data_IF_808110226554
#
_entry.id   IF_808110226554
#
_cell.length_a   1.000
_cell.length_b   1.000
_cell.length_c   1.000
_cell.angle_alpha   90.00
_cell.angle_beta   90.00
_cell.angle_gamma   90.00
#
_symmetry.space_group_name_H-M   'P 1'
#
loop_
_entity.id
_entity.type
_entity.pdbx_description
1 polymer ?
#
# COMPACT_ATOMS: atom_id res chain seq x y z
N UNK A 1 0.19 6.94 -14.39
CA UNK A 1 0.01 8.07 -13.96
C UNK A 1 -1.44 8.93 -14.42
N UNK A 2 -2.06 8.18 -15.65
CA UNK A 2 -3.27 8.81 -16.41
C UNK A 2 -4.73 8.75 -15.20
N UNK A 3 -4.79 7.50 -14.87
CA UNK A 3 -5.64 7.51 -13.72
C UNK A 3 -6.20 8.55 -12.79
N UNK A 4 -5.15 9.09 -11.97
CA UNK A 4 -5.38 10.39 -11.24
C UNK A 4 -5.57 11.48 -11.74
N UNK A 5 -5.04 11.89 -12.98
CA UNK A 5 -5.07 13.51 -13.56
C UNK A 5 -6.39 13.15 -14.21
N UNK A 6 -7.06 11.44 -14.94
CA UNK A 6 -8.67 11.57 -15.08
C UNK A 6 -9.41 12.22 -14.19
N UNK A 7 -9.30 11.64 -12.60
CA UNK A 7 -10.12 11.74 -11.45
C UNK A 7 -10.20 13.50 -11.25
N UNK A 8 -8.99 14.54 -11.46
CA UNK A 8 -8.58 15.58 -10.88
C UNK A 8 -9.69 16.25 -12.08
N UNK A 9 -9.58 16.04 -13.66
CA UNK A 9 -9.95 16.65 -14.21
C UNK A 9 -11.26 16.15 -14.29
N UNK A 10 -12.05 15.05 -14.16
CA UNK A 10 -13.36 14.79 -13.80
C UNK A 10 -14.19 15.06 -12.48
N UNK A 11 -13.74 15.56 -11.35
CA UNK A 11 -13.61 16.52 -10.65
C UNK A 11 -13.46 17.77 -10.30
N UNK A 12 -13.40 18.63 -11.00
CA UNK A 12 -12.52 19.74 -10.33
C UNK A 12 -12.43 20.14 -9.17
N UNK A 13 -13.02 21.23 -8.43
CA UNK A 13 -13.15 21.73 -7.51
C UNK A 13 -13.57 20.89 -6.22
N UNK A 14 -14.58 19.34 -6.88
CA UNK A 14 -14.46 18.55 -5.72
C UNK A 14 -13.31 17.26 -5.41
N UNK A 15 -12.20 17.74 -6.17
CA UNK A 15 -11.03 16.84 -5.81
C UNK A 15 -10.40 17.27 -4.98
N UNK A 16 -9.59 16.84 -4.27
CA UNK A 16 -9.08 17.15 -2.88
C UNK A 16 -7.48 17.20 -3.47
N UNK A 17 -7.12 18.67 -3.63
CA UNK A 17 -5.63 19.29 -4.54
C UNK A 17 -4.65 19.58 -3.24
N UNK A 18 -4.94 19.10 -2.56
CA UNK A 18 -3.60 19.83 -1.30
C UNK A 18 -2.97 18.63 -0.67
N UNK A 19 -3.32 17.47 -0.94
CA UNK A 19 -2.18 16.37 -0.62
C UNK A 19 -1.86 15.60 -1.79
N UNK A 20 -0.46 15.99 -2.30
CA UNK A 20 0.06 15.29 -3.57
C UNK A 20 0.48 14.14 -3.47
N UNK A 21 -0.60 13.28 -2.78
CA UNK A 21 -0.54 11.53 -2.43
C UNK A 21 0.02 11.14 -3.79
N UNK A 22 1.09 9.93 -3.54
CA UNK A 22 0.72 8.67 -4.65
C UNK A 22 0.04 7.66 -4.94
N UNK A 23 -0.85 7.72 -3.70
CA UNK A 23 -2.04 6.41 -3.62
C UNK A 23 -2.77 7.47 -2.76
N UNK A 24 -3.83 7.86 -3.59
CA UNK A 24 -5.02 8.67 -2.89
C UNK A 24 -6.69 7.62 -3.68
N UNK A 25 -7.63 7.75 -2.63
CA UNK A 25 -8.76 8.08 -3.34
C UNK A 25 -9.33 9.00 -4.80
N UNK A 26 -10.20 8.21 -5.04
CA UNK A 26 -10.92 9.22 -6.80
C UNK A 26 -10.88 10.75 -6.38
N UNK A 27 -11.83 11.39 -5.56
CA UNK A 27 -11.71 12.39 -4.63
C UNK A 27 -10.48 13.12 -4.63
N UNK A 28 -8.89 12.37 -4.25
CA UNK A 28 -7.75 13.08 -4.34
C UNK A 28 -7.47 12.99 -2.55
N UNK A 29 -8.11 12.51 -1.49
CA UNK A 29 -8.56 11.85 -0.23
C UNK A 29 -7.54 11.02 -0.12
N UNK A 30 -7.07 10.80 1.29
CA UNK A 30 -5.87 9.63 1.72
C UNK A 30 -6.78 8.78 1.39
N UNK A 31 -6.49 7.12 1.47
CA UNK A 31 -7.16 6.08 1.54
C UNK A 31 -6.82 5.87 2.63
N UNK A 32 -8.00 5.10 3.32
CA UNK A 32 -7.88 4.85 4.45
C UNK A 32 -7.62 3.26 5.08
N UNK A 33 -6.68 3.94 6.31
CA UNK A 33 -6.37 2.77 6.60
C UNK A 33 -6.62 0.76 7.00
N UNK A 34 -7.74 1.24 6.73
CA UNK A 34 -8.69 -0.22 6.78
C UNK A 34 -8.76 -0.73 5.36
N UNK A 35 -9.10 -0.07 3.69
CA UNK A 35 -8.68 -0.56 2.70
C UNK A 35 -7.60 -1.48 2.61
N UNK A 36 -6.24 -0.94 2.80
CA UNK A 36 -5.43 -2.21 3.14
C UNK A 36 -5.41 -3.39 3.62
N UNK A 37 -5.88 -3.32 4.65
CA UNK A 37 -6.30 -4.47 5.53
C UNK A 37 -7.43 -4.83 4.96
N UNK A 38 -8.55 -4.58 4.43
CA UNK A 38 -9.06 -5.55 3.50
C UNK A 38 -8.77 -5.97 2.37
N UNK A 39 -7.90 -5.63 1.71
CA UNK A 39 -7.32 -5.97 0.90
C UNK A 39 -6.55 -7.37 0.93
N UNK A 40 -5.75 -6.79 1.77
CA UNK A 40 -4.91 -8.08 2.37
C UNK A 40 -5.99 -9.52 2.87
N UNK A 41 -6.85 -9.29 3.52
CA UNK A 41 -7.85 -10.20 4.47
C UNK A 41 -8.08 -10.92 2.32
N UNK A 42 -8.54 -10.40 1.81
CA UNK A 42 -9.27 -10.81 0.78
C UNK A 42 -8.94 -11.52 -0.09
N UNK A 43 -7.44 -11.53 -0.85
CA UNK A 43 -6.14 -11.87 -0.99
C UNK A 43 -5.76 -13.66 -0.17
N UNK A 44 -6.05 -13.03 1.48
CA UNK A 44 -5.56 -14.51 1.80
C UNK A 44 -6.76 -15.67 1.85
N UNK A 45 -8.01 -15.07 2.03
CA UNK A 45 -9.01 -15.71 1.83
C UNK A 45 -9.26 -16.16 0.47
N UNK A 46 -8.82 -15.74 -0.59
CA UNK A 46 -8.97 -16.45 -2.00
C UNK A 46 -7.71 -17.18 -2.16
N UNK A 47 -6.30 -17.30 -1.76
CA UNK A 47 -5.52 -18.25 -1.53
C UNK A 47 -5.70 -19.37 -0.57
N UNK A 48 -6.24 -19.39 -0.22
CA UNK A 48 -6.95 -20.19 1.15
C UNK A 48 -5.87 -20.18 2.43
N UNK A 49 -5.74 -18.95 2.87
CA UNK A 49 -4.54 -18.61 3.91
C UNK A 49 -5.42 -18.26 5.23
N UNK A 50 -4.83 -18.80 6.43
CA UNK A 50 -5.87 -18.09 7.13
C UNK A 50 -5.44 -16.51 7.63
N UNK A 51 -6.38 -16.07 8.56
CA UNK A 51 -5.81 -14.52 8.69
C UNK A 51 -4.55 -14.51 9.29
N UNK A 52 -3.96 -13.35 8.77
CA UNK A 52 -2.37 -12.85 9.16
C UNK A 52 -2.75 -11.61 8.84
N UNK A 53 -1.71 -10.96 10.14
CA UNK A 53 -1.56 -9.47 10.33
C UNK A 53 -0.81 -8.62 8.82
N UNK A 54 -0.87 -7.87 8.35
CA UNK A 54 -0.07 -7.47 7.35
C UNK A 54 0.94 -7.23 7.41
N UNK A 55 1.62 -6.89 8.71
CA UNK A 55 3.11 -6.68 8.69
C UNK A 55 3.60 -8.24 8.76
N UNK A 56 3.35 -9.00 9.02
CA UNK A 56 4.20 -10.20 7.88
C UNK A 56 4.65 -9.82 6.53
N UNK A 57 3.90 -9.27 5.82
CA UNK A 57 4.19 -8.86 4.39
C UNK A 57 5.87 -8.16 4.65
N UNK A 58 6.37 -7.43 5.71
CA UNK A 58 7.49 -6.72 6.27
C UNK A 58 8.37 -8.01 6.53
N UNK A 59 7.81 -9.42 7.19
CA UNK A 59 9.52 -9.86 8.17
C UNK A 59 9.27 -10.77 6.98
N UNK A 60 8.29 -11.30 5.69
CA UNK A 60 8.47 -11.91 4.50
C UNK A 60 9.49 -11.00 3.73
N UNK A 61 9.50 -9.53 3.30
CA UNK A 61 10.38 -9.07 3.04
C UNK A 61 11.90 -8.69 3.49
N UNK A 62 11.92 -8.84 4.29
CA UNK A 62 13.18 -8.56 5.27
C UNK A 62 13.72 -9.97 5.34
N UNK A 63 13.30 -11.48 5.44
CA UNK A 63 13.47 -12.67 4.87
C UNK A 63 14.35 -12.72 3.39
N UNK A 64 13.33 -12.24 2.61
CA UNK A 64 13.72 -12.54 0.98
C UNK A 64 14.92 -11.47 0.91
N UNK A 65 15.14 -10.17 1.51
CA UNK A 65 16.29 -9.15 1.49
C UNK A 65 17.34 -10.09 1.76
N UNK A 66 17.57 -10.86 3.28
CA UNK A 66 18.45 -11.63 3.31
C UNK A 66 18.78 -12.76 3.12
N UNK A 67 18.18 -13.66 2.57
CA UNK A 67 18.25 -14.52 1.25
C UNK A 67 18.92 -14.04 -0.16
N UNK A 68 18.86 -12.80 -0.31
CA UNK A 68 18.79 -12.15 -1.33
C UNK A 68 20.59 -12.08 -1.06
N UNK A 69 21.52 -11.97 0.26
CA UNK A 69 22.51 -11.75 0.43
C UNK A 69 22.40 -9.88 0.94
N UNK A 70 21.58 -9.18 0.98
CA UNK A 70 21.77 -7.88 1.54
C UNK A 70 22.16 -7.98 3.15
N UNK A 71 23.42 -7.22 3.52
CA UNK A 71 23.77 -7.20 4.74
C UNK A 71 22.45 -6.74 5.94
N UNK A 72 22.40 -7.02 7.06
CA UNK A 72 21.26 -6.94 8.46
C UNK A 72 21.10 -5.30 8.19
N UNK A 73 22.68 -4.88 8.09
CA UNK A 73 23.18 -3.60 8.74
C UNK A 73 22.35 -2.19 7.53
N UNK A 74 21.85 -2.37 6.33
CA UNK A 74 21.21 -2.10 5.60
C UNK A 74 19.75 -1.51 5.87
N UNK A 75 19.04 -2.61 6.30
CA UNK A 75 17.53 -2.08 6.42
C UNK A 75 16.92 -2.15 7.81
N UNK A 76 18.20 -1.95 8.40
CA UNK A 76 17.59 -1.85 10.26
C UNK A 76 16.91 -0.42 10.36
N UNK A 77 16.60 0.49 9.50
CA UNK A 77 16.16 2.36 9.39
C UNK A 77 15.21 2.02 8.47
N UNK A 78 14.80 0.71 7.69
CA UNK A 78 13.84 0.89 6.66
C UNK A 78 12.39 -0.09 7.42
N UNK A 79 12.86 -0.54 8.82
CA UNK A 79 12.09 -0.76 10.20
C UNK A 79 11.20 0.03 10.85
#
# INVERSE_FOLDING_TARGET
MNWQNQNKLSLGDAYYHDLNLVLCREDGNYIPKSSLFNAFSRILKRVGLPSLPIHFLRHTHAVLLLEAGVEMKMFKNTI
#
